data_IF_971836989878
#
_entry.id   IF_971836989878
#
_cell.length_a   1.000
_cell.length_b   1.000
_cell.length_c   1.000
_cell.angle_alpha   90.00
_cell.angle_beta   90.00
_cell.angle_gamma   90.00
#
_symmetry.space_group_name_H-M   'P 1'
#
loop_
_entity.id
_entity.type
_entity.pdbx_description
1 polymer ?
#
# COMPACT_ATOMS: atom_id res chain seq x y z
N UNK A 1 35.31 -50.45 52.96
CA UNK A 1 34.47 -49.74 52.70
C UNK A 1 34.52 -49.18 51.65
N UNK A 2 34.09 -49.47 50.32
CA UNK A 2 34.09 -49.45 48.78
C UNK A 2 33.04 -48.26 48.53
N UNK A 3 33.56 -47.03 47.99
CA UNK A 3 32.67 -45.77 47.87
C UNK A 3 32.12 -46.21 46.17
N UNK A 4 31.61 -46.15 46.36
CA UNK A 4 30.59 -46.11 44.31
C UNK A 4 30.37 -45.08 44.20
N UNK A 5 31.25 -44.31 43.34
CA UNK A 5 30.83 -42.86 42.72
C UNK A 5 29.75 -43.00 41.58
N UNK A 6 28.43 -42.74 41.78
CA UNK A 6 27.48 -42.07 40.44
C UNK A 6 27.43 -41.40 39.73
N UNK A 7 27.96 -41.47 38.77
CA UNK A 7 28.34 -40.48 37.68
C UNK A 7 26.79 -40.19 37.17
N UNK A 8 26.10 -39.32 37.20
CA UNK A 8 25.22 -38.66 36.43
C UNK A 8 25.10 -37.90 35.56
N UNK A 9 25.22 -38.56 34.27
CA UNK A 9 25.54 -37.91 32.88
C UNK A 9 24.40 -37.61 32.68
N UNK A 10 23.76 -35.95 32.49
CA UNK A 10 22.88 -35.10 32.10
C UNK A 10 23.00 -34.97 30.27
N UNK A 11 22.06 -36.02 30.20
CA UNK A 11 21.87 -35.72 28.54
C UNK A 11 21.25 -34.24 28.22
N UNK A 12 21.65 -33.21 27.86
CA UNK A 12 21.13 -32.47 27.25
C UNK A 12 20.47 -32.21 25.82
N UNK A 13 19.66 -33.15 25.48
CA UNK A 13 18.75 -32.34 24.47
C UNK A 13 18.65 -31.29 23.51
N UNK A 14 19.26 -30.66 23.28
CA UNK A 14 19.06 -29.58 22.36
C UNK A 14 18.31 -29.49 21.55
N UNK A 15 16.92 -29.44 21.53
CA UNK A 15 16.14 -29.08 20.46
C UNK A 15 16.46 -28.29 19.47
N UNK A 16 17.03 -28.14 18.62
CA UNK A 16 17.42 -27.41 17.29
C UNK A 16 15.64 -27.26 16.31
N UNK A 17 15.34 -26.08 17.42
CA UNK A 17 14.37 -25.54 16.38
C UNK A 17 14.83 -25.31 15.16
N UNK A 18 14.31 -25.79 13.99
CA UNK A 18 14.97 -25.77 12.37
C UNK A 18 14.05 -24.95 11.79
N UNK A 19 14.56 -23.68 11.55
CA UNK A 19 13.77 -22.24 11.14
C UNK A 19 13.52 -23.81 9.88
N UNK A 20 12.79 -23.62 9.08
CA UNK A 20 12.01 -24.40 7.45
C UNK A 20 12.91 -23.06 6.62
N UNK A 21 13.59 -23.49 5.92
CA UNK A 21 13.91 -22.46 4.93
C UNK A 21 13.36 -21.86 4.36
N UNK A 22 13.53 -20.26 4.66
CA UNK A 22 12.11 -19.12 3.96
C UNK A 22 12.55 -19.37 2.34
N UNK A 23 11.51 -20.07 1.22
CA UNK A 23 11.48 -19.60 0.37
C UNK A 23 12.09 -18.61 -0.23
N UNK A 24 13.01 -18.66 -1.36
CA UNK A 24 13.55 -17.30 -2.08
C UNK A 24 12.56 -16.20 -2.51
N UNK A 25 12.07 -15.24 -2.32
CA UNK A 25 11.32 -14.40 -2.50
C UNK A 25 10.82 -14.43 -4.62
N UNK A 26 9.87 -14.81 -5.14
CA UNK A 26 9.92 -14.56 -6.38
C UNK A 26 9.44 -12.94 -6.58
N UNK A 27 9.79 -12.86 -8.23
CA UNK A 27 8.65 -11.70 -8.78
C UNK A 27 7.46 -10.94 -8.15
N UNK A 28 6.80 -12.03 -8.57
CA UNK A 28 5.45 -12.00 -8.28
C UNK A 28 5.05 -11.88 -6.45
N UNK A 29 5.94 -12.76 -5.94
CA UNK A 29 5.73 -12.21 -4.40
C UNK A 29 6.33 -10.35 -3.96
N UNK A 30 7.40 -10.35 -4.57
CA UNK A 30 7.96 -8.84 -4.32
C UNK A 30 6.85 -8.14 -4.76
N UNK A 31 6.20 -7.91 -5.98
CA UNK A 31 5.15 -7.14 -6.64
C UNK A 31 3.96 -7.26 -5.88
N UNK A 32 3.67 -8.42 -5.23
CA UNK A 32 2.34 -8.34 -4.67
C UNK A 32 2.72 -7.59 -2.82
N UNK A 33 3.68 -7.84 -2.25
CA UNK A 33 3.83 -6.89 -1.23
C UNK A 33 4.26 -5.81 -1.35
N UNK A 34 5.06 -5.22 -2.22
CA UNK A 34 4.32 -3.43 -2.61
C UNK A 34 3.36 -3.14 -2.57
N UNK A 35 2.30 -3.88 -3.75
CA UNK A 35 1.30 -3.54 -3.70
C UNK A 35 0.41 -3.19 -2.07
N UNK A 36 0.48 -4.73 -1.64
CA UNK A 36 -0.63 -4.96 0.14
C UNK A 36 0.17 -3.79 1.17
N UNK A 37 1.55 -3.33 1.26
CA UNK A 37 1.90 -2.73 2.23
C UNK A 37 1.40 -1.19 1.57
N UNK A 38 1.38 -1.33 0.32
CA UNK A 38 0.96 -0.01 -0.03
C UNK A 38 -0.83 0.49 0.04
N UNK A 39 -1.47 -0.43 -0.28
CA UNK A 39 -2.71 -0.55 0.18
C UNK A 39 -3.23 -0.79 1.48
N UNK A 40 -3.00 -1.98 2.65
CA UNK A 40 -4.29 -2.34 3.71
C UNK A 40 -3.37 -3.26 4.71
N UNK A 41 -1.86 -3.58 4.57
CA UNK A 41 -1.35 -3.76 4.85
C UNK A 41 -0.03 -3.41 5.83
N UNK A 42 0.14 -2.93 6.84
CA UNK A 42 1.05 -2.10 7.60
C UNK A 42 2.51 -2.85 8.22
N UNK A 43 3.00 -1.70 7.03
CA UNK A 43 4.53 -3.01 7.63
C UNK A 43 5.65 -1.55 7.76
N UNK A 44 6.32 -0.83 6.96
CA UNK A 44 7.42 -0.18 7.22
C UNK A 44 6.90 1.30 7.11
N UNK A 45 5.66 1.71 6.54
CA UNK A 45 4.58 2.76 6.35
C UNK A 45 2.92 2.30 6.88
N UNK A 46 2.14 3.44 6.68
CA UNK A 46 1.08 3.24 6.73
C UNK A 46 0.30 3.30 5.53
N UNK A 47 -0.39 2.14 5.55
CA UNK A 47 -1.36 1.93 4.34
C UNK A 47 -2.05 3.04 3.85
N UNK A 48 -2.58 2.92 2.32
CA UNK A 48 -3.74 3.79 1.78
C UNK A 48 -5.02 4.13 2.77
N UNK A 49 -5.09 2.35 3.08
CA UNK A 49 -6.72 2.24 4.16
C UNK A 49 -6.50 3.09 5.57
N UNK A 50 -5.52 2.77 6.01
CA UNK A 50 -5.35 3.50 7.30
C UNK A 50 -4.84 5.29 7.24
N UNK A 51 -4.62 5.72 5.91
CA UNK A 51 -4.02 6.98 5.52
C UNK A 51 -5.35 7.56 5.37
N UNK A 52 -6.20 7.29 5.04
CA UNK A 52 -7.79 7.81 4.53
C UNK A 52 -8.69 7.83 5.35
N UNK A 53 -8.44 6.96 6.43
CA UNK A 53 -9.62 6.34 7.38
C UNK A 53 -10.27 7.36 8.02
N UNK A 54 -11.61 7.19 8.60
CA UNK A 54 -12.33 8.29 9.42
C UNK A 54 -12.13 10.44 8.98
N UNK A 55 -11.85 10.17 7.97
CA UNK A 55 -12.00 11.76 7.25
C UNK A 55 -13.17 12.04 6.83
N UNK A 56 -13.52 13.27 7.52
CA UNK A 56 -15.03 13.86 6.97
C UNK A 56 -14.76 14.25 5.40
N UNK A 57 -15.55 14.64 4.73
CA UNK A 57 -15.22 15.44 3.07
C UNK A 57 -14.66 16.61 3.69
N UNK A 58 -15.16 17.87 4.60
CA UNK A 58 -14.58 18.86 5.21
C UNK A 58 -12.89 18.78 5.67
N UNK A 59 -12.44 17.69 6.04
CA UNK A 59 -11.40 17.14 6.06
C UNK A 59 -10.41 16.84 5.19
N UNK A 60 -11.04 16.11 4.27
CA UNK A 60 -10.60 15.71 3.05
C UNK A 60 -10.20 16.64 1.98
N UNK A 61 -10.56 17.78 2.11
CA UNK A 61 -10.82 19.11 1.51
C UNK A 61 -10.08 20.12 1.66
N UNK A 62 -10.00 20.07 3.18
CA UNK A 62 -8.91 21.28 3.55
C UNK A 62 -8.08 21.50 3.06
N UNK A 63 -7.39 23.04 2.67
CA UNK A 63 -6.35 23.11 2.61
C UNK A 63 -5.19 24.35 3.54
N UNK A 64 -3.74 24.03 2.82
CA UNK A 64 -3.36 25.16 4.39
C UNK A 64 -3.51 26.69 3.12
N UNK A 65 -4.11 26.94 2.00
CA UNK A 65 -4.02 28.26 1.83
C UNK A 65 -2.38 28.42 0.72
N UNK A 66 -1.33 27.51 0.58
CA UNK A 66 -0.04 27.65 -0.27
C UNK A 66 -0.25 26.74 -1.40
N UNK A 67 -1.24 26.70 -2.32
CA UNK A 67 -1.24 26.48 -3.53
C UNK A 67 -1.25 24.68 -3.30
N UNK A 68 -1.01 23.88 -2.26
CA UNK A 68 -0.70 22.47 -1.94
C UNK A 68 -2.47 21.70 -2.16
N UNK A 69 -1.93 20.65 -2.87
CA UNK A 69 -3.28 19.56 -2.80
C UNK A 69 -3.94 19.76 -1.25
N UNK A 70 -5.53 19.20 -1.38
CA UNK A 70 -6.07 18.75 -0.39
C UNK A 70 -5.84 16.85 -0.14
N UNK A 71 -6.02 16.76 0.88
CA UNK A 71 -6.43 14.96 0.98
C UNK A 71 -6.91 14.53 -0.57
N UNK A 72 -8.18 15.16 -0.33
CA UNK A 72 -9.01 14.55 -1.30
C UNK A 72 -8.76 14.50 -2.91
N UNK A 73 -8.00 15.38 -3.06
CA UNK A 73 -7.12 15.59 -4.59
C UNK A 73 -6.23 14.58 -4.65
N UNK A 74 -5.28 14.40 -3.66
CA UNK A 74 -4.28 13.17 -3.68
C UNK A 74 -5.09 11.80 -3.93
N UNK A 75 -5.99 11.77 -3.32
CA UNK A 75 -7.00 10.41 -3.15
C UNK A 75 -7.44 10.22 -4.59
N UNK A 76 -7.93 10.95 -4.83
CA UNK A 76 -8.80 11.07 -6.53
C UNK A 76 -7.95 11.12 -7.59
N UNK A 77 -6.66 11.17 -7.26
CA UNK A 77 -5.30 11.48 -8.75
C UNK A 77 -4.72 9.83 -8.47
N UNK A 78 -4.72 9.53 -7.03
CA UNK A 78 -4.46 7.89 -6.75
C UNK A 78 -5.01 6.92 -7.51
N UNK A 79 -6.33 7.53 -7.28
CA UNK A 79 -7.80 6.21 -7.90
C UNK A 79 -7.53 6.33 -9.37
N UNK A 80 -7.36 7.52 -10.07
CA UNK A 80 -6.53 7.36 -11.59
C UNK A 80 -5.93 7.25 -12.37
N UNK A 81 -5.29 7.29 -11.59
CA UNK A 81 -3.48 6.42 -12.37
C UNK A 81 -3.52 4.74 -11.57
N UNK A 82 -4.01 4.57 -10.74
CA UNK A 82 -4.09 2.91 -10.60
C UNK A 82 -4.62 2.51 -11.70
N UNK A 83 -6.23 2.92 -11.75
CA UNK A 83 -7.32 2.31 -12.48
C UNK A 83 -6.83 2.63 -14.29
N UNK A 84 -5.84 4.03 -14.58
CA UNK A 84 -5.91 4.16 -15.71
C UNK A 84 -4.49 2.85 -16.04
N UNK A 85 -4.13 2.70 -15.08
CA UNK A 85 -2.77 1.74 -15.34
C UNK A 85 -2.77 0.29 -15.04
N UNK A 86 -3.95 0.09 -14.63
CA UNK A 86 -5.20 -1.53 -14.34
C UNK A 86 -5.41 -1.67 -15.81
N UNK A 87 -6.00 -0.84 -16.15
CA UNK A 87 -7.06 -1.50 -17.48
C UNK A 87 -6.07 -1.30 -18.55
N UNK A 88 -4.96 -0.50 -18.50
CA UNK A 88 -3.91 -1.44 -19.55
C UNK A 88 -3.30 -2.81 -19.62
N UNK A 89 -3.02 -2.77 -18.23
CA UNK A 89 -2.72 -4.33 -17.57
C UNK A 89 -3.66 -5.41 -17.62
N UNK A 90 -4.71 -5.25 -17.41
CA UNK A 90 -5.85 -6.40 -18.08
C UNK A 90 -6.18 -5.85 -19.38
N UNK A 91 -5.35 -5.07 -20.66
CA UNK A 91 -5.47 -5.20 -21.87
C UNK A 91 -6.98 -4.70 -22.43
N UNK A 92 -7.60 -3.84 -21.56
CA UNK A 92 -8.89 -3.10 -21.51
C UNK A 92 -8.37 -1.84 -22.26
N UNK A 93 -8.97 -1.22 -23.42
CA UNK A 93 -8.94 0.01 -24.16
C UNK A 93 -9.09 1.34 -22.86
N UNK A 94 -7.74 1.90 -22.96
CA UNK A 94 -7.76 3.01 -21.87
C UNK A 94 -8.87 3.93 -22.14
N UNK A 95 -9.22 4.66 -20.63
CA UNK A 95 -10.34 6.02 -20.58
C UNK A 95 -9.73 7.14 -21.28
N UNK A 96 -10.01 7.99 -22.25
CA UNK A 96 -10.02 9.11 -23.02
C UNK A 96 -9.33 10.02 -22.17
N UNK A 97 -7.86 10.47 -21.96
CA UNK A 97 -7.11 11.12 -21.30
C UNK A 97 -6.27 12.06 -22.19
N UNK A 98 -6.81 13.11 -22.21
CA UNK A 98 -6.36 14.17 -22.91
C UNK A 98 -4.31 14.84 -22.75
N UNK A 99 -3.68 14.09 -21.27
CA UNK A 99 -2.79 14.17 -20.82
C UNK A 99 -2.27 15.21 -19.48
N UNK A 100 -3.66 16.16 -19.13
CA UNK A 100 -3.59 16.70 -18.64
C UNK A 100 -3.63 16.62 -17.21
N UNK A 101 -2.14 16.31 -16.30
CA UNK A 101 -2.44 15.94 -14.71
C UNK A 101 -3.14 16.39 -13.83
N UNK A 102 -3.19 17.80 -14.03
CA UNK A 102 -3.90 18.78 -13.23
C UNK A 102 -5.33 18.49 -13.12
N UNK A 103 -6.15 17.81 -13.65
CA UNK A 103 -7.13 17.53 -14.02
C UNK A 103 -7.16 15.97 -13.12
N UNK A 104 -6.49 15.50 -13.20
CA UNK A 104 -6.93 14.13 -12.01
C UNK A 104 -7.13 14.56 -10.33
N UNK A 105 -6.46 15.65 -10.00
CA UNK A 105 -6.66 16.53 -8.91
C UNK A 105 -7.71 17.07 -8.88
N UNK A 106 -8.29 17.85 -9.90
CA UNK A 106 -8.91 18.83 -9.42
C UNK A 106 -10.46 18.67 -9.65
N UNK A 107 -10.64 17.43 -10.77
CA UNK A 107 -12.11 16.93 -10.75
C UNK A 107 -12.43 15.85 -9.10
N UNK A 108 -11.59 16.29 -8.20
CA UNK A 108 -12.42 16.01 -7.04
C UNK A 108 -13.44 16.66 -6.27
N UNK A 109 -14.46 15.84 -6.00
CA UNK A 109 -15.83 16.86 -5.68
C UNK A 109 -15.77 16.13 -3.96
N UNK A 110 -15.59 17.28 -3.06
CA UNK A 110 -15.96 17.09 -1.40
C UNK A 110 -17.27 15.98 -1.83
N UNK A 111 -18.27 16.12 -2.05
CA UNK A 111 -19.42 15.02 -2.22
C UNK A 111 -19.16 14.09 -1.85
N UNK A 112 -18.52 13.76 -3.42
CA UNK A 112 -18.16 12.29 -3.31
C UNK A 112 -16.84 11.67 -2.74
N UNK A 113 -16.46 12.27 -1.28
CA UNK A 113 -15.55 11.63 -0.81
C UNK A 113 -15.49 10.08 -0.42
N UNK A 114 -16.62 9.49 0.05
CA UNK A 114 -16.71 8.42 0.31
C UNK A 114 -16.93 7.46 -0.60
N UNK A 115 -17.33 7.93 -2.04
CA UNK A 115 -17.14 7.13 -3.08
C UNK A 115 -15.58 6.95 -3.51
N UNK A 116 -14.52 8.39 -3.34
CA UNK A 116 -13.31 8.04 -3.76
C UNK A 116 -12.76 6.86 -2.92
N UNK A 117 -13.00 6.45 -1.47
CA UNK A 117 -11.86 6.37 -0.55
C UNK A 117 -12.74 4.51 -1.07
N UNK A 118 -13.67 4.64 -1.48
CA UNK A 118 -14.14 3.16 -1.99
C UNK A 118 -13.72 2.68 -3.28
N UNK A 119 -13.73 3.72 -4.10
CA UNK A 119 -12.94 3.58 -5.16
C UNK A 119 -11.40 3.09 -5.33
N UNK A 120 -10.59 3.82 -4.23
CA UNK A 120 -9.29 3.70 -3.87
C UNK A 120 -8.85 2.35 -3.20
N UNK A 121 -9.58 1.84 -2.51
CA UNK A 121 -9.68 0.56 -1.77
C UNK A 121 -10.05 -0.70 -3.01
N UNK A 122 -11.08 -0.38 -3.99
CA UNK A 122 -11.21 -1.33 -4.94
C UNK A 122 -10.55 -1.20 -5.46
N UNK A 123 -9.90 -0.38 -6.05
CA UNK A 123 -8.95 -0.48 -7.69
C UNK A 123 -7.58 -1.06 -6.67
N UNK A 124 -7.17 -0.58 -5.47
CA UNK A 124 -5.65 -1.25 -5.05
C UNK A 124 -6.32 -2.96 -4.76
N UNK A 125 -7.14 -3.21 -4.35
CA UNK A 125 -7.55 -4.66 -4.38
C UNK A 125 -7.68 -5.45 -6.05
N UNK A 126 -7.99 -4.69 -6.79
CA UNK A 126 -8.22 -5.15 -8.23
C UNK A 126 -6.95 -5.40 -8.71
N UNK A 127 -5.50 -4.72 -8.08
CA UNK A 127 -4.28 -4.64 -8.49
C UNK A 127 -3.85 -5.96 -8.00
N UNK A 128 -4.15 -6.22 -6.82
CA UNK A 128 -3.53 -7.24 -6.18
C UNK A 128 -3.48 -8.71 -6.49
N UNK A 129 -5.01 -8.69 -7.16
CA UNK A 129 -5.99 -9.83 -8.01
C UNK A 129 -5.32 -9.99 -8.90
N UNK A 130 -5.30 -8.64 -9.61
CA UNK A 130 -4.96 -8.96 -11.18
C UNK A 130 -3.68 -9.54 -11.20
N UNK A 131 -2.06 -9.41 -10.21
CA UNK A 131 -1.03 -9.37 -10.33
C UNK A 131 -0.80 -10.59 -9.68
N UNK A 132 -2.02 -11.39 -9.11
CA UNK A 132 -1.91 -12.62 -8.38
C UNK A 132 -2.52 -13.70 -9.32
N UNK A 133 -2.84 -13.64 -10.59
CA UNK A 133 -3.98 -14.44 -11.02
C UNK A 133 -2.39 -14.34 -12.90
N UNK A 134 -1.73 -13.16 -12.92
CA UNK A 134 -0.66 -13.46 -13.92
C UNK A 134 -0.07 -14.63 -13.93
N UNK A 135 0.45 -14.39 -15.09
CA UNK A 135 1.61 -15.44 -15.36
C UNK A 135 2.98 -14.28 -15.18
N UNK A 136 4.15 -15.70 -14.99
CA UNK A 136 5.31 -15.03 -15.44
C UNK A 136 6.03 -14.20 -16.05
N UNK A 137 5.53 -14.40 -17.81
CA UNK A 137 5.49 -13.64 -19.18
C UNK A 137 5.39 -11.86 -18.70
N UNK A 138 4.15 -12.08 -18.18
CA UNK A 138 3.24 -10.90 -17.79
C UNK A 138 3.92 -9.96 -16.87
N UNK A 139 4.37 -10.43 -15.59
CA UNK A 139 5.00 -9.79 -14.57
C UNK A 139 6.00 -9.21 -14.99
N UNK A 140 6.95 -9.81 -15.80
CA UNK A 140 8.04 -9.71 -16.27
C UNK A 140 8.62 -8.02 -17.23
N UNK A 141 7.08 -8.79 -18.37
CA UNK A 141 6.87 -7.07 -18.92
C UNK A 141 6.36 -5.98 -18.36
N UNK A 142 5.39 -6.22 -17.19
CA UNK A 142 5.23 -5.09 -16.52
C UNK A 142 5.69 -4.69 -14.93
N UNK A 143 6.43 -5.58 -14.75
CA UNK A 143 7.71 -5.43 -12.98
C UNK A 143 7.46 -4.21 -13.16
N UNK A 144 7.95 -2.90 -13.98
CA UNK A 144 8.61 -1.92 -13.59
C UNK A 144 7.50 -0.77 -13.10
N UNK A 145 6.14 -0.89 -14.13
CA UNK A 145 4.81 0.02 -13.89
C UNK A 145 4.97 -0.68 -12.93
N UNK A 146 4.67 -1.62 -12.40
CA UNK A 146 3.81 -2.59 -11.07
C UNK A 146 4.74 -1.81 -9.96
N UNK A 147 6.13 -1.48 -10.04
CA UNK A 147 6.95 -1.15 -8.92
C UNK A 147 6.63 0.63 -8.92
N UNK A 148 6.75 1.08 -10.10
CA UNK A 148 5.77 2.40 -9.88
C UNK A 148 4.73 2.66 -9.35
N UNK A 149 3.77 1.87 -9.61
CA UNK A 149 2.61 1.85 -8.89
C UNK A 149 2.98 2.32 -7.02
N UNK A 150 3.25 1.59 -7.09
CA UNK A 150 3.63 1.00 -5.67
C UNK A 150 4.44 2.06 -4.83
N UNK A 151 5.49 2.47 -5.45
CA UNK A 151 6.04 3.89 -5.36
C UNK A 151 5.05 5.47 -5.32
N UNK A 152 4.37 5.18 -6.13
CA UNK A 152 3.85 6.75 -6.04
C UNK A 152 2.52 6.43 -5.62
N UNK A 153 2.38 5.28 -5.17
CA UNK A 153 1.06 5.15 -3.61
C UNK A 153 1.78 5.52 -2.42
N UNK A 154 2.70 4.98 -2.12
CA UNK A 154 3.83 5.38 -0.96
C UNK A 154 3.97 7.27 -0.93
N UNK A 155 4.43 7.58 -2.24
CA UNK A 155 5.11 9.01 -2.14
C UNK A 155 3.28 9.56 -1.91
N UNK A 156 2.56 9.74 -2.46
CA UNK A 156 1.24 10.21 -2.05
C UNK A 156 0.38 9.81 -0.53
N UNK A 157 0.55 9.15 -0.01
CA UNK A 157 -0.07 8.71 0.95
C UNK A 157 1.24 9.20 2.22
N UNK A 158 2.33 9.26 1.81
CA UNK A 158 2.98 9.96 2.69
C UNK A 158 2.57 12.09 2.96
N UNK A 159 2.24 12.07 1.82
CA UNK A 159 1.78 13.50 1.41
C UNK A 159 0.25 13.49 2.02
N UNK A 160 -0.41 12.68 2.58
CA UNK A 160 -1.96 12.50 2.85
C UNK A 160 -1.66 12.95 4.61
N UNK A 161 -0.65 12.19 4.62
CA UNK A 161 -0.32 11.59 6.79
C UNK A 161 0.31 12.98 6.78
N UNK A 162 0.83 13.64 6.06
CA UNK A 162 1.46 15.00 6.44
C UNK A 162 0.23 16.20 6.60
N UNK A 163 -0.66 15.97 5.62
CA UNK A 163 -1.60 16.89 5.53
C UNK A 163 -2.54 16.71 7.00
N UNK A 164 -2.69 15.30 7.09
CA UNK A 164 -3.87 15.44 8.13
C UNK A 164 -2.78 15.74 9.53
N UNK A 165 -1.43 15.52 9.44
CA UNK A 165 -0.73 15.96 10.84
C UNK A 165 -0.74 17.76 10.78
N UNK A 166 -0.63 18.14 9.78
CA UNK A 166 -0.75 19.38 10.02
C UNK A 166 -2.38 20.29 10.33
N UNK A 167 -3.41 19.98 9.51
CA UNK A 167 -4.75 20.05 10.03
C UNK A 167 -5.29 19.35 11.47
N UNK A 168 -4.46 18.79 12.47
CA UNK A 168 -4.51 18.24 13.36
C UNK A 168 -5.59 16.83 13.47
N UNK A 169 -5.97 15.78 12.45
CA UNK A 169 -6.52 14.35 11.88
C UNK A 169 -5.81 13.73 12.29
N UNK A 170 -4.69 13.99 12.16
CA UNK A 170 -3.74 12.42 12.03
C UNK A 170 -3.65 11.80 13.75
N UNK A 171 -3.98 10.37 13.94
CA UNK A 171 -3.91 10.19 14.88
C UNK A 171 -2.54 9.24 15.37
N UNK A 172 -1.55 9.47 15.88
CA UNK A 172 -0.14 8.82 15.59
C UNK A 172 0.16 7.54 16.26
N UNK A 173 -1.04 7.03 17.28
CA UNK A 173 -1.75 5.20 17.57
C UNK A 173 -1.53 4.34 16.00
N UNK A 174 -1.81 4.92 15.17
CA UNK A 174 -2.19 4.58 13.75
C UNK A 174 -0.54 4.23 13.32
N UNK A 175 0.41 4.61 13.23
CA UNK A 175 1.95 4.73 13.28
C UNK A 175 2.14 6.52 12.95
N UNK A 176 3.67 6.26 12.69
CA UNK A 176 4.28 7.45 11.97
C UNK A 176 3.65 8.91 13.09
N UNK A 177 4.77 8.74 14.60
CA UNK A 177 4.93 10.10 14.97
C UNK A 177 5.37 10.93 14.78
#
# INVERSE_FOLDING_TARGET
MKTIVFCLVLSLSCLAFGQSPKTPPTLKSILLEQLKTTHNQKEWFVPANTAVEGLTPEQASWRDGKGNHSIGQLANHLVFWNQEELTKFKGEPPVKFDGNNDETFNNFDTKKWNATVQQLDQVLTEWEKAVEAADDKKLESWCSIIAHIGTHNAYHIGQIIYIRKLQGSWDPEKGVK
#
